data_IF_986700854929
#
_entry.id   IF_986700854929
#
_cell.length_a   1.000
_cell.length_b   1.000
_cell.length_c   1.000
_cell.angle_alpha   90.00
_cell.angle_beta   90.00
_cell.angle_gamma   90.00
#
_symmetry.space_group_name_H-M   'P 1'
#
loop_
_entity.id
_entity.type
_entity.pdbx_description
1 polymer ?
#
# COMPACT_ATOMS: atom_id res chain seq x y z
N UNK A 1 22.89 0.12 -57.42
CA UNK A 1 22.57 0.73 -56.33
C UNK A 1 21.21 0.77 -55.50
N UNK A 2 20.75 -0.24 -55.62
CA UNK A 2 19.28 -0.04 -54.83
C UNK A 2 19.08 -1.73 -54.22
N UNK A 3 19.47 -2.05 -53.75
CA UNK A 3 19.11 -3.40 -52.78
C UNK A 3 19.49 -3.62 -51.43
N UNK A 4 19.98 -2.91 -50.83
CA UNK A 4 20.65 -3.18 -49.48
C UNK A 4 19.92 -2.39 -48.39
N UNK A 5 19.04 -1.49 -48.31
CA UNK A 5 18.36 -0.71 -47.48
C UNK A 5 16.88 -0.99 -47.20
N UNK A 6 16.36 -2.19 -47.91
CA UNK A 6 14.72 -2.98 -47.23
C UNK A 6 15.54 -4.32 -46.36
N UNK A 7 16.15 -4.70 -46.23
CA UNK A 7 16.51 -5.41 -45.34
C UNK A 7 16.65 -5.34 -44.26
N UNK A 8 17.26 -3.99 -43.17
CA UNK A 8 17.11 -3.76 -42.06
C UNK A 8 16.03 -3.26 -41.75
N UNK A 9 14.97 -3.25 -41.95
CA UNK A 9 13.80 -2.22 -41.37
C UNK A 9 12.90 -3.52 -40.71
N UNK A 10 13.16 -4.16 -41.37
CA UNK A 10 12.24 -5.66 -41.22
C UNK A 10 12.63 -6.25 -40.03
N UNK A 11 13.68 -6.20 -39.61
CA UNK A 11 14.62 -6.94 -37.88
C UNK A 11 13.98 -6.36 -36.67
N UNK A 12 14.02 -4.90 -37.25
CA UNK A 12 14.33 -4.04 -35.58
C UNK A 12 12.59 -4.54 -34.81
N UNK A 13 11.11 -4.91 -35.75
CA UNK A 13 10.07 -4.92 -34.81
C UNK A 13 9.89 -6.73 -34.38
N UNK A 14 10.69 -7.59 -35.12
CA UNK A 14 11.47 -8.83 -34.52
C UNK A 14 12.17 -8.76 -33.24
N UNK A 15 13.13 -8.34 -33.29
CA UNK A 15 14.00 -8.27 -31.85
C UNK A 15 13.57 -7.51 -31.17
N UNK A 16 12.92 -6.93 -31.07
CA UNK A 16 12.08 -5.71 -30.10
C UNK A 16 10.60 -7.18 -29.63
N UNK A 17 10.43 -7.83 -30.22
CA UNK A 17 9.14 -8.87 -29.78
C UNK A 17 9.62 -9.63 -29.07
N UNK A 18 10.84 -10.11 -29.65
CA UNK A 18 11.84 -10.92 -28.80
C UNK A 18 12.30 -10.91 -27.30
N UNK A 19 12.38 -9.66 -27.50
CA UNK A 19 13.45 -9.02 -26.13
C UNK A 19 12.15 -8.78 -25.15
N UNK A 20 10.90 -8.31 -25.85
CA UNK A 20 9.69 -8.29 -24.97
C UNK A 20 9.22 -9.13 -24.15
N UNK A 21 9.27 -10.68 -25.05
CA UNK A 21 8.52 -12.04 -24.86
C UNK A 21 9.73 -12.69 -24.09
N UNK A 22 10.87 -12.30 -24.26
CA UNK A 22 12.00 -12.73 -23.36
C UNK A 22 12.01 -12.62 -21.60
N UNK A 23 11.82 -11.02 -22.18
CA UNK A 23 12.21 -10.31 -20.85
C UNK A 23 10.24 -10.94 -19.69
N UNK A 24 9.40 -11.04 -20.91
CA UNK A 24 8.01 -11.90 -19.79
C UNK A 24 8.72 -12.75 -19.11
N UNK A 25 9.22 -13.92 -20.19
CA UNK A 25 9.41 -15.37 -19.78
C UNK A 25 10.59 -15.45 -18.16
N UNK A 26 11.42 -14.88 -18.25
CA UNK A 26 12.44 -14.31 -17.41
C UNK A 26 11.70 -13.96 -16.11
N UNK A 27 10.55 -13.18 -16.08
CA UNK A 27 9.88 -12.66 -14.63
C UNK A 27 9.22 -13.73 -14.10
N UNK A 28 8.85 -14.89 -15.17
CA UNK A 28 8.04 -15.91 -14.77
C UNK A 28 8.97 -16.96 -13.90
N UNK A 29 10.60 -17.05 -14.08
CA UNK A 29 10.86 -17.53 -12.91
C UNK A 29 11.72 -16.99 -11.74
N UNK A 30 11.52 -15.53 -11.83
CA UNK A 30 12.75 -15.21 -10.83
C UNK A 30 11.12 -14.88 -9.66
N UNK A 31 11.20 -15.69 -8.54
CA UNK A 31 10.59 -15.70 -7.54
C UNK A 31 9.82 -14.27 -6.94
N UNK A 32 10.78 -13.25 -7.27
CA UNK A 32 10.89 -12.26 -6.67
C UNK A 32 11.43 -11.05 -7.36
N UNK A 33 10.89 -11.05 -8.66
CA UNK A 33 10.93 -9.73 -10.02
C UNK A 33 11.00 -8.53 -9.41
N UNK A 34 10.34 -8.24 -8.11
CA UNK A 34 10.03 -6.61 -8.18
C UNK A 34 11.19 -6.38 -7.06
N UNK A 35 12.03 -7.35 -6.90
CA UNK A 35 13.35 -6.55 -5.56
C UNK A 35 14.34 -6.39 -6.56
N UNK A 36 15.14 -5.74 -5.92
CA UNK A 36 16.61 -5.09 -6.00
C UNK A 36 17.82 -6.57 -5.71
N UNK A 37 17.96 -6.86 -6.54
CA UNK A 37 19.40 -7.94 -6.53
C UNK A 37 20.26 -7.21 -5.23
N UNK A 38 20.73 -8.34 -4.73
CA UNK A 38 20.69 -7.81 -3.02
C UNK A 38 21.28 -9.00 -1.70
N UNK A 39 21.76 -8.86 -0.84
CA UNK A 39 21.49 -9.69 0.31
C UNK A 39 20.71 -9.58 1.11
N UNK A 40 19.25 -8.78 0.89
CA UNK A 40 18.01 -8.86 1.32
C UNK A 40 17.29 -9.95 0.72
N UNK A 41 17.29 -9.42 -1.10
CA UNK A 41 16.44 -10.62 -1.93
C UNK A 41 17.48 -11.71 -1.67
N UNK A 42 18.38 -12.24 -1.32
CA UNK A 42 19.61 -13.70 -1.55
C UNK A 42 18.65 -14.13 -0.14
N UNK A 43 18.69 -13.25 1.04
CA UNK A 43 18.55 -14.06 2.23
C UNK A 43 16.79 -14.56 2.74
N UNK A 44 16.30 -13.59 1.50
CA UNK A 44 14.86 -14.27 1.86
C UNK A 44 14.40 -15.83 1.42
N UNK A 45 14.99 -15.78 -0.03
CA UNK A 45 15.01 -16.67 -0.76
C UNK A 45 15.71 -17.89 -0.42
N UNK A 46 16.72 -18.18 0.11
CA UNK A 46 17.67 -18.96 1.12
C UNK A 46 16.45 -19.17 1.97
N UNK A 47 16.22 -18.07 2.90
CA UNK A 47 15.62 -18.80 3.92
C UNK A 47 14.46 -19.80 3.92
N UNK A 48 13.85 -19.32 2.77
CA UNK A 48 12.41 -20.17 2.62
C UNK A 48 12.98 -21.00 1.93
N UNK A 49 13.72 -21.54 1.31
CA UNK A 49 14.61 -22.73 0.70
C UNK A 49 14.55 -23.54 1.66
N UNK A 50 15.07 -23.22 3.27
CA UNK A 50 15.93 -23.98 3.99
C UNK A 50 14.60 -24.26 4.95
N UNK A 51 13.61 -23.69 5.02
CA UNK A 51 12.64 -23.98 5.79
C UNK A 51 11.22 -24.73 5.18
N UNK A 52 11.68 -24.84 3.95
CA UNK A 52 10.64 -25.87 3.33
C UNK A 52 11.22 -26.78 2.90
N UNK A 53 12.64 -27.37 2.48
CA UNK A 53 13.19 -28.59 2.35
C UNK A 53 12.90 -29.42 2.66
N UNK A 54 12.36 -30.45 3.18
CA UNK A 54 11.90 -31.66 4.26
C UNK A 54 13.27 -32.48 4.79
N UNK A 55 14.38 -32.05 3.76
CA UNK A 55 16.00 -32.90 3.82
C UNK A 55 16.77 -32.13 4.96
N UNK A 56 16.42 -30.90 4.62
CA UNK A 56 17.03 -29.32 5.63
C UNK A 56 17.06 -29.45 6.97
N UNK A 57 18.13 -29.60 7.59
CA UNK A 57 17.94 -29.97 9.61
C UNK A 57 17.36 -28.36 10.03
N UNK A 58 16.66 -27.24 9.19
CA UNK A 58 15.69 -26.21 9.21
C UNK A 58 14.78 -26.49 9.15
N UNK A 59 14.07 -27.42 8.10
CA UNK A 59 12.59 -27.58 7.89
C UNK A 59 12.14 -27.41 9.15
N UNK A 60 10.50 -26.61 8.88
CA UNK A 60 9.96 -26.19 9.25
C UNK A 60 8.33 -26.48 9.03
N UNK A 61 7.42 -27.26 9.96
CA UNK A 61 6.13 -27.77 9.05
C UNK A 61 5.44 -26.94 8.57
N UNK A 62 4.59 -27.34 7.39
CA UNK A 62 3.63 -26.56 6.60
C UNK A 62 2.87 -25.94 7.59
N UNK A 63 1.91 -26.18 8.58
CA UNK A 63 1.05 -25.62 9.48
C UNK A 63 1.79 -24.77 10.55
N UNK A 64 3.60 -24.41 10.72
CA UNK A 64 3.99 -24.14 11.78
C UNK A 64 4.81 -22.49 11.15
N UNK A 65 4.36 -22.88 9.26
CA UNK A 65 5.09 -21.58 8.10
C UNK A 65 4.47 -20.00 8.57
N UNK A 66 4.37 -19.62 9.77
CA UNK A 66 3.79 -18.04 9.84
C UNK A 66 4.21 -17.34 9.73
N UNK A 67 4.64 -16.42 8.65
CA UNK A 67 5.47 -15.08 8.54
C UNK A 67 4.07 -13.75 8.83
N UNK A 68 4.40 -12.75 9.71
CA UNK A 68 3.95 -11.76 10.02
C UNK A 68 4.09 -10.47 9.14
N UNK A 69 3.83 -9.67 8.79
CA UNK A 69 3.48 -8.16 8.25
C UNK A 69 3.56 -7.23 8.71
N UNK A 70 3.47 -6.55 9.18
CA UNK A 70 2.89 -5.14 9.41
C UNK A 70 2.22 -4.38 8.05
N UNK A 71 1.26 -3.62 8.21
CA UNK A 71 0.74 -2.98 6.84
C UNK A 71 1.05 -1.25 6.43
N UNK A 72 0.95 -0.65 7.29
CA UNK A 72 1.60 1.12 7.06
C UNK A 72 3.24 1.02 7.14
N UNK A 73 3.68 1.83 5.82
CA UNK A 73 4.99 1.67 5.57
C UNK A 73 5.83 0.36 5.42
N UNK A 74 5.18 -0.95 5.52
CA UNK A 74 5.46 -2.04 5.01
C UNK A 74 5.11 -2.60 4.10
N UNK A 75 3.24 -2.59 3.91
CA UNK A 75 2.23 -3.18 2.85
C UNK A 75 2.11 -2.21 1.78
N UNK A 76 1.70 -0.95 2.31
CA UNK A 76 1.37 0.29 1.93
C UNK A 76 2.26 1.43 2.40
N UNK A 77 2.24 2.58 1.23
CA UNK A 77 2.34 3.82 1.83
C UNK A 77 1.88 4.87 2.88
N UNK A 78 2.89 4.82 4.54
CA UNK A 78 1.95 5.45 5.50
C UNK A 78 2.12 7.54 5.36
N UNK A 79 2.91 7.66 4.31
CA UNK A 79 3.27 9.19 4.61
C UNK A 79 2.87 9.97 3.59
N UNK A 80 2.08 11.09 3.76
CA UNK A 80 2.14 11.98 4.78
C UNK A 80 1.93 11.46 6.46
N UNK A 81 0.73 11.06 6.44
CA UNK A 81 -0.07 10.58 7.33
C UNK A 81 -0.26 8.41 6.98
N UNK A 82 -1.17 8.14 7.87
CA UNK A 82 -1.66 6.76 8.09
C UNK A 82 -3.07 6.83 7.67
N UNK A 83 -3.21 5.89 6.51
CA UNK A 83 -4.38 6.02 5.50
C UNK A 83 -6.07 5.91 6.59
N UNK A 84 -5.78 4.95 7.76
CA UNK A 84 -6.45 5.30 8.73
C UNK A 84 -6.77 6.60 9.06
N UNK A 85 -5.79 7.78 9.06
CA UNK A 85 -6.06 8.46 9.65
C UNK A 85 -6.72 9.57 8.75
N UNK A 86 -5.99 9.51 7.34
CA UNK A 86 -6.62 10.04 6.46
C UNK A 86 -8.57 9.69 6.53
N UNK A 87 -9.21 8.49 6.42
CA UNK A 87 -10.23 8.12 6.63
C UNK A 87 -10.86 8.74 7.41
N UNK A 88 -10.34 8.70 9.20
CA UNK A 88 -11.25 9.17 10.31
C UNK A 88 -10.58 11.43 10.09
N UNK A 89 -9.98 11.86 9.19
CA UNK A 89 -10.25 13.33 9.21
C UNK A 89 -11.39 13.56 8.05
N UNK A 90 -11.55 12.73 7.27
CA UNK A 90 -13.00 12.71 6.26
C UNK A 90 -13.91 12.52 6.84
N UNK A 91 -14.38 11.30 7.82
CA UNK A 91 -15.45 11.19 8.98
C UNK A 91 -15.60 12.30 10.10
N UNK A 92 -14.65 13.32 10.46
CA UNK A 92 -15.33 14.44 10.90
C UNK A 92 -15.67 14.98 10.18
N UNK A 93 -15.34 15.44 9.14
CA UNK A 93 -15.84 16.04 8.27
C UNK A 93 -17.26 16.12 7.94
N UNK A 94 -17.38 14.70 7.66
CA UNK A 94 -18.71 14.01 6.99
C UNK A 94 -19.68 14.18 8.75
N UNK A 95 -19.16 13.80 9.41
CA UNK A 95 -19.66 13.91 10.48
C UNK A 95 -20.26 15.52 11.52
N UNK A 96 -19.46 16.39 11.50
CA UNK A 96 -19.56 17.73 11.65
C UNK A 96 -20.80 18.56 11.75
N UNK A 97 -21.95 18.26 10.78
CA UNK A 97 -23.08 18.57 10.74
C UNK A 97 -24.04 17.93 12.29
N UNK A 98 -23.63 16.80 12.42
CA UNK A 98 -24.25 16.06 13.79
C UNK A 98 -23.43 16.63 15.19
N UNK A 99 -22.47 17.36 14.98
CA UNK A 99 -21.59 17.83 16.06
C UNK A 99 -21.26 19.17 16.27
N UNK A 100 -22.00 19.91 16.42
CA UNK A 100 -22.20 21.60 16.32
C UNK A 100 -20.49 21.82 17.26
N UNK A 101 -20.20 21.13 18.56
CA UNK A 101 -19.42 21.39 19.05
C UNK A 101 -18.12 21.02 18.59
N UNK A 102 -17.45 20.44 17.61
CA UNK A 102 -16.34 20.13 16.98
C UNK A 102 -15.86 21.08 16.39
N UNK A 103 -16.35 22.70 15.90
CA UNK A 103 -16.32 23.43 15.52
C UNK A 103 -15.21 24.67 16.58
N UNK A 104 -15.27 24.05 18.23
CA UNK A 104 -14.58 24.92 18.97
C UNK A 104 -13.70 23.79 19.90
N UNK A 105 -14.01 22.93 19.65
CA UNK A 105 -13.55 21.25 20.54
C UNK A 105 -12.04 20.53 19.68
N UNK A 106 -11.33 20.86 20.40
CA UNK A 106 -9.93 20.24 19.74
C UNK A 106 -9.96 18.70 20.00
N UNK A 107 -9.53 17.51 19.19
CA UNK A 107 -8.35 18.33 17.89
C UNK A 107 -9.68 18.46 16.90
N UNK A 108 -11.10 17.98 16.76
CA UNK A 108 -11.81 18.41 15.54
C UNK A 108 -11.76 19.75 15.08
N UNK A 109 -11.80 20.96 15.53
CA UNK A 109 -11.67 21.88 15.50
C UNK A 109 -10.44 22.14 14.26
N UNK A 110 -9.38 21.90 14.67
CA UNK A 110 -7.88 21.64 13.83
C UNK A 110 -7.84 20.87 12.47
N UNK A 111 -9.20 19.54 12.23
CA UNK A 111 -9.65 19.11 11.32
C UNK A 111 -9.95 19.95 10.73
N UNK A 112 -11.30 20.01 11.18
CA UNK A 112 -12.72 21.38 10.50
C UNK A 112 -11.63 22.27 9.29
N UNK A 113 -10.59 22.94 10.21
CA UNK A 113 -9.61 24.11 9.77
C UNK A 113 -8.82 23.66 8.96
N UNK A 114 -8.34 22.32 8.62
CA UNK A 114 -7.31 21.86 8.04
C UNK A 114 -5.84 22.47 8.35
N UNK A 115 -5.92 22.82 9.73
CA UNK A 115 -4.77 23.11 10.52
C UNK A 115 -4.10 21.91 11.33
N UNK A 116 -3.39 21.20 9.95
CA UNK A 116 -2.33 19.79 10.40
C UNK A 116 -1.58 20.13 11.66
N UNK A 117 -0.81 21.52 11.63
CA UNK A 117 0.21 21.53 12.41
C UNK A 117 -0.65 21.28 13.91
N UNK A 118 -1.08 22.10 14.40
CA UNK A 118 -2.21 21.76 15.60
C UNK A 118 -2.85 20.16 15.54
N UNK A 119 -2.80 19.66 14.87
CA UNK A 119 -3.37 18.19 14.74
C UNK A 119 -2.43 17.27 14.84
N UNK A 120 -0.84 17.72 14.33
CA UNK A 120 0.23 16.51 14.83
C UNK A 120 0.42 17.14 15.75
N UNK A 121 0.33 18.60 17.07
CA UNK A 121 0.84 18.99 17.79
C UNK A 121 -0.21 18.27 19.36
N UNK A 122 -1.45 17.23 18.73
CA UNK A 122 -2.50 17.17 19.78
C UNK A 122 -1.39 15.63 19.99
N UNK A 123 -0.64 14.76 19.43
CA UNK A 123 0.07 13.20 19.41
C UNK A 123 -0.37 12.07 19.26
N UNK A 124 -0.22 11.11 19.69
CA UNK A 124 -0.96 9.78 19.41
C UNK A 124 -2.41 9.96 20.17
N UNK A 125 -2.87 10.94 21.38
CA UNK A 125 -3.87 10.74 22.32
C UNK A 125 -5.21 11.45 21.58
N UNK A 126 -4.71 12.98 20.58
CA UNK A 126 -5.41 13.45 19.80
C UNK A 126 -5.93 12.73 18.46
N UNK A 127 -4.95 11.69 17.76
CA UNK A 127 -5.44 10.79 17.00
C UNK A 127 -6.21 9.96 17.25
N UNK A 128 -6.19 9.36 18.59
CA UNK A 128 -7.25 7.81 19.27
C UNK A 128 -8.50 9.17 19.38
N UNK A 129 -8.16 9.91 19.57
CA UNK A 129 -9.81 10.85 20.25
C UNK A 129 -10.87 10.91 19.13
N UNK A 130 -9.57 11.66 18.02
CA UNK A 130 -10.89 11.49 15.79
C UNK A 130 -11.10 9.79 15.80
N UNK A 131 -10.12 8.84 15.78
CA UNK A 131 -10.52 7.66 15.71
C UNK A 131 -11.75 7.02 16.26
N UNK A 132 -11.75 7.31 17.76
CA UNK A 132 -12.83 6.95 18.77
C UNK A 132 -14.26 7.47 18.18
N UNK A 133 -14.13 8.98 18.10
CA UNK A 133 -15.22 9.53 17.64
C UNK A 133 -16.05 9.19 16.38
N UNK A 134 -15.42 8.81 15.54
CA UNK A 134 -15.65 8.86 14.42
C UNK A 134 -16.44 7.45 14.01
N UNK A 135 -16.12 6.42 14.72
CA UNK A 135 -16.09 5.05 14.38
C UNK A 135 -16.92 4.63 15.61
N UNK A 136 -16.93 4.76 17.12
CA UNK A 136 -17.73 4.34 18.15
C UNK A 136 -19.25 4.24 17.90
N UNK A 137 -19.98 3.35 18.11
CA UNK A 137 -21.37 3.10 18.13
C UNK A 137 -22.33 2.87 17.10
N UNK A 138 -21.25 2.11 16.16
CA UNK A 138 -21.66 1.70 14.86
C UNK A 138 -21.46 0.11 14.81
N UNK A 139 -22.16 -0.59 13.78
CA UNK A 139 -21.80 -1.95 14.08
C UNK A 139 -20.60 -1.91 13.02
N UNK A 140 -20.07 -3.27 13.51
CA UNK A 140 -18.89 -3.87 12.06
C UNK A 140 -18.95 -3.60 10.85
N UNK A 141 -20.50 -3.95 10.28
CA UNK A 141 -20.50 -4.14 9.18
C UNK A 141 -21.69 -3.11 8.40
N UNK A 142 -21.56 -1.81 9.20
CA UNK A 142 -21.94 -0.15 9.02
C UNK A 142 -20.58 -0.03 8.66
N UNK A 143 -19.27 0.06 9.24
CA UNK A 143 -18.25 0.39 9.86
C UNK A 143 -17.29 0.17 8.33
N UNK A 144 -17.42 -1.52 7.76
CA UNK A 144 -16.75 -1.35 6.81
C UNK A 144 -17.95 -0.95 5.62
N UNK A 145 -18.56 -1.01 5.33
CA UNK A 145 -19.32 0.05 4.27
C UNK A 145 -18.83 1.29 4.38
N UNK A 146 -18.91 2.23 5.68
CA UNK A 146 -18.35 3.68 5.25
C UNK A 146 -16.73 3.70 4.87
N UNK A 147 -15.89 2.58 5.16
CA UNK A 147 -14.60 2.35 4.70
C UNK A 147 -14.93 2.01 3.28
N UNK A 148 -15.54 1.09 2.96
CA UNK A 148 -15.44 0.79 1.34
C UNK A 148 -15.94 1.87 0.28
N UNK A 149 -16.95 2.45 0.59
CA UNK A 149 -17.24 3.96 0.41
C UNK A 149 -16.57 4.98 0.22
N UNK A 150 -15.25 5.05 1.58
CA UNK A 150 -14.75 6.09 1.15
C UNK A 150 -13.71 5.75 0.16
N UNK A 151 -12.92 4.44 0.50
CA UNK A 151 -11.98 3.41 -0.72
C UNK A 151 -12.54 4.09 -2.35
N UNK A 152 -13.65 3.92 -2.55
CA UNK A 152 -14.23 3.92 -3.84
C UNK A 152 -14.02 5.41 -4.56
N UNK A 153 -13.62 6.21 -3.64
CA UNK A 153 -13.61 8.18 -4.10
C UNK A 153 -12.27 8.34 -3.33
N UNK A 154 -11.50 8.68 -2.29
CA UNK A 154 -10.71 8.74 -1.50
C UNK A 154 -9.24 8.69 -2.41
N UNK A 155 -8.62 9.64 -2.55
CA UNK A 155 -7.49 9.93 -3.49
C UNK A 155 -6.33 10.27 -2.19
N UNK A 156 -5.21 9.85 -2.37
CA UNK A 156 -3.91 10.28 -1.66
C UNK A 156 -3.42 11.70 -2.47
N UNK A 157 -3.33 12.80 -1.45
CA UNK A 157 -3.11 14.11 -2.15
C UNK A 157 -2.09 14.59 -2.67
N UNK A 158 -0.61 13.53 -2.44
CA UNK A 158 0.62 13.91 -3.20
C UNK A 158 0.56 13.02 -4.18
N UNK A 159 0.02 11.60 -4.46
CA UNK A 159 0.28 10.98 -5.27
C UNK A 159 -1.51 11.52 -6.83
N UNK A 160 -2.09 11.43 -5.90
CA UNK A 160 -3.67 11.65 -6.89
C UNK A 160 -3.94 10.33 -7.54
N UNK A 161 -3.94 9.48 -6.53
CA UNK A 161 -4.31 7.97 -6.81
C UNK A 161 -5.31 7.48 -5.74
N UNK A 162 -6.05 6.26 -5.91
CA UNK A 162 -6.77 5.74 -5.19
C UNK A 162 -5.72 5.17 -4.00
N UNK A 163 -6.22 5.16 -2.37
CA UNK A 163 -5.29 4.25 -1.62
C UNK A 163 -5.50 3.35 -2.01
N UNK A 164 -6.21 2.48 -2.50
CA UNK A 164 -6.05 1.11 -2.99
C UNK A 164 -4.91 0.73 -4.18
N UNK A 165 -4.41 1.80 -4.49
CA UNK A 165 -3.43 1.32 -5.68
C UNK A 165 -1.92 2.18 -5.07
N UNK A 166 -1.65 2.17 -3.70
CA UNK A 166 -1.02 3.03 -3.16
C UNK A 166 -0.14 1.76 -2.54
N UNK A 167 -0.05 0.44 -2.52
CA UNK A 167 0.57 -0.98 -2.58
C UNK A 167 1.80 -0.61 -2.75
N UNK A 168 3.16 -1.46 -2.19
CA UNK A 168 3.95 -2.10 -2.92
C UNK A 168 3.88 -3.11 -3.17
N UNK A 169 4.68 -3.20 -4.26
CA UNK A 169 4.16 -4.40 -5.69
C UNK A 169 5.04 -5.80 -4.76
N UNK A 170 4.98 -6.88 -5.31
CA UNK A 170 4.56 -8.53 -4.63
C UNK A 170 6.03 -8.56 -4.02
N UNK A 171 6.08 -8.75 -2.34
CA UNK A 171 7.08 -8.94 -1.77
C UNK A 171 7.43 -10.24 -2.23
#
# INVERSE_FOLDING_TARGET
MRSVSRVITAFAPAVLACLALASQALAATDPLASWKEGPTKQAIVEFVQKVTDPASPDFVAVDERIATFDNDGTLWVEHPMYTQLAFALDRVKALAPRHPEWKTTQPFKAVLDGDMKTLAASGEKGLLELVMATHAGMSTADFEQEVKAWFATAKHPRFNKPYTELTYLPM
#
